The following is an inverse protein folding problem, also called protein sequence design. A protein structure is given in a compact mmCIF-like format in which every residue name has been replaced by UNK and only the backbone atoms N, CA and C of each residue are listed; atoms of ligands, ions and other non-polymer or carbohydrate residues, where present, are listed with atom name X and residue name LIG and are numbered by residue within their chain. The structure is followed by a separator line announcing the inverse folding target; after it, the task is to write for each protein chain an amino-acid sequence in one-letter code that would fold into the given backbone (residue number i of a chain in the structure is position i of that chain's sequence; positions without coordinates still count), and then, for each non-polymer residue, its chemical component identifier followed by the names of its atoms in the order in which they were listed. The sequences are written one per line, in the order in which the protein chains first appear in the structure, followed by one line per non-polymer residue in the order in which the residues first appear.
data_IF_383454929416
#
_entry.id   IF_383454929416
#
_cell.length_a   1.000
_cell.length_b   1.000
_cell.length_c   1.000
_cell.angle_alpha   90.00
_cell.angle_beta   90.00
_cell.angle_gamma   90.00
#
_symmetry.space_group_name_H-M   'P 1'
#
loop_
_entity.id
_entity.type
_entity.pdbx_description
1 polymer ?
#
# COMPACT_ATOMS: atom_id res chain seq x y z
N UNK A 1 -11.92 -5.20 -16.89
CA UNK A 1 -9.84 -4.94 -16.63
C UNK A 1 -9.62 -6.07 -15.87
N UNK A 2 -9.01 -6.59 -16.43
CA UNK A 2 -8.07 -7.96 -15.98
C UNK A 2 -6.79 -7.56 -15.27
N UNK A 3 -6.62 -6.71 -14.83
CA UNK A 3 -5.46 -5.80 -14.04
C UNK A 3 -5.99 -5.50 -12.48
N UNK A 4 -5.18 -5.34 -11.78
CA UNK A 4 -5.21 -4.64 -10.21
C UNK A 4 -5.45 -3.35 -10.76
N UNK A 5 -6.33 -2.55 -10.15
CA UNK A 5 -6.19 -0.98 -9.87
C UNK A 5 -6.86 -0.33 -8.92
N UNK A 6 -6.23 0.60 -8.76
CA UNK A 6 -6.54 1.25 -7.55
C UNK A 6 -6.34 3.11 -7.39
N UNK A 7 -7.38 3.99 -6.87
CA UNK A 7 -7.14 5.14 -6.78
C UNK A 7 -6.54 5.59 -5.08
N UNK A 8 -5.58 6.47 -5.43
CA UNK A 8 -5.05 7.12 -4.07
C UNK A 8 -4.70 8.46 -4.15
N UNK A 9 -4.90 8.58 -2.56
CA UNK A 9 -4.91 10.11 -2.15
C UNK A 9 -3.15 10.67 -2.24
N UNK A 10 -3.22 11.49 -2.20
CA UNK A 10 -1.47 12.49 -1.91
C UNK A 10 -0.65 12.03 -0.43
N UNK A 11 -1.58 11.48 0.36
CA UNK A 11 -1.52 10.74 1.88
C UNK A 11 -0.96 9.30 1.33
N UNK A 12 -1.17 8.69 0.41
CA UNK A 12 -0.84 7.45 0.00
C UNK A 12 -2.07 6.67 0.37
N UNK A 13 -3.25 6.61 0.57
CA UNK A 13 -4.18 6.22 0.91
C UNK A 13 -5.32 4.96 -0.12
N UNK A 14 -5.23 4.06 -0.30
CA UNK A 14 -6.40 3.50 -1.40
C UNK A 14 -7.43 4.01 -1.06
N UNK A 15 -8.26 4.86 -1.66
CA UNK A 15 -9.56 5.63 -1.31
C UNK A 15 -10.49 4.43 -2.05
N UNK A 16 -9.95 3.91 -3.57
CA UNK A 16 -10.85 3.13 -4.12
C UNK A 16 -10.15 2.27 -4.52
N UNK A 17 -10.74 0.78 -5.13
CA UNK A 17 -9.56 -0.22 -5.34
C UNK A 17 -10.87 -1.33 -6.25
N UNK A 18 -10.41 -2.20 -7.52
CA UNK A 18 -11.28 -3.32 -7.91
C UNK A 18 -10.43 -4.31 -6.98
N UNK A 19 -11.73 -5.45 -6.81
CA UNK A 19 -11.35 -6.63 -6.42
C UNK A 19 -10.10 -7.04 -6.40
N UNK A 20 -9.10 -7.37 -7.79
CA UNK A 20 -8.24 -7.63 -8.12
C UNK A 20 -6.58 -6.87 -7.57
N UNK A 21 -7.27 -5.92 -7.14
CA UNK A 21 -6.48 -4.87 -6.11
C UNK A 21 -6.44 -5.05 -4.96
N UNK A 22 -7.75 -5.70 -4.84
CA UNK A 22 -7.84 -5.89 -2.89
C UNK A 22 -7.34 -7.51 -2.96
N UNK A 23 -7.47 -8.32 -3.36
CA UNK A 23 -6.96 -9.46 -3.83
C UNK A 23 -4.95 -9.23 -3.94
N UNK A 24 -4.37 -8.81 -4.54
CA UNK A 24 -3.02 -8.74 -5.22
C UNK A 24 -2.66 -8.15 -3.41
N UNK A 25 -3.36 -7.20 -2.99
CA UNK A 25 -2.71 -6.09 -1.60
C UNK A 25 -3.32 -6.90 -0.40
N UNK A 26 -4.27 -8.13 -0.28
CA UNK A 26 -5.04 -8.46 1.13
C UNK A 26 -4.12 -8.47 2.02
N UNK A 27 -2.83 -8.99 2.19
CA UNK A 27 -1.98 -8.67 3.55
C UNK A 27 -1.90 -7.23 3.72
N UNK A 28 -1.56 -6.51 3.30
CA UNK A 28 -2.12 -4.64 3.20
C UNK A 28 -2.96 -4.44 3.75
N UNK A 29 -4.44 -5.02 3.04
CA UNK A 29 -5.38 -4.27 3.25
C UNK A 29 -6.14 -4.71 4.70
N UNK A 30 -5.47 -6.58 5.26
CA UNK A 30 -5.55 -7.07 6.15
C UNK A 30 -4.59 -6.39 7.56
N UNK A 31 -3.64 -5.91 7.68
CA UNK A 31 -3.17 -5.16 8.24
C UNK A 31 -3.30 -4.23 9.33
N UNK A 32 -2.95 -4.33 10.71
CA UNK A 32 -3.12 -3.52 11.87
C UNK A 32 -2.66 -1.94 11.62
N UNK A 33 -1.70 -2.13 10.44
CA UNK A 33 -1.85 -0.42 9.85
C UNK A 33 -2.74 0.38 9.08
N UNK A 34 -3.72 -0.62 8.94
CA UNK A 34 -4.99 -0.10 8.04
C UNK A 34 -5.39 0.89 8.57
N UNK A 35 -6.78 2.11 8.10
CA UNK A 35 -6.87 2.90 8.58
C UNK A 35 -8.42 2.39 8.99
N UNK A 36 -9.00 2.99 9.94
CA UNK A 36 -10.49 3.16 10.40
C UNK A 36 -11.27 2.60 9.61
N UNK A 37 -11.22 3.31 8.25
CA UNK A 37 -12.17 3.04 7.23
C UNK A 37 -11.75 1.75 6.25
N UNK A 38 -10.49 1.17 7.10
CA UNK A 38 -9.91 0.05 6.25
C UNK A 38 -9.29 0.71 4.90
N UNK A 39 -8.63 1.59 4.91
CA UNK A 39 -8.18 2.76 4.27
C UNK A 39 -6.81 2.28 4.25
N UNK A 40 -6.33 1.06 3.47
CA UNK A 40 -4.91 0.70 3.31
C UNK A 40 -4.06 1.65 3.02
N UNK A 41 -2.54 1.64 3.13
CA UNK A 41 -2.01 3.02 2.45
C UNK A 41 -0.17 2.41 2.82
N UNK A 42 0.27 2.91 1.50
CA UNK A 42 1.73 2.21 1.21
C UNK A 42 3.06 2.62 2.00
N UNK A 43 2.54 4.17 2.32
CA UNK A 43 3.62 4.28 3.42
C UNK A 43 3.64 3.70 4.85
N UNK A 44 2.18 3.65 5.55
CA UNK A 44 2.33 3.36 6.55
C UNK A 44 2.25 1.34 6.82
N UNK A 45 2.29 1.18 5.70
CA UNK A 45 2.72 -0.54 5.51
C UNK A 45 4.25 -1.05 4.94
N UNK A 46 4.75 -0.08 4.69
CA UNK A 46 6.13 -0.36 4.35
C UNK A 46 7.00 -0.39 5.22
N UNK A 47 6.25 1.06 6.41
CA UNK A 47 7.03 1.41 7.84
C UNK A 47 6.98 0.71 8.79
N UNK A 48 5.70 0.58 9.15
CA UNK A 48 5.20 0.18 10.26
C UNK A 48 4.67 -1.18 10.71
N UNK A 49 4.30 -2.25 9.23
CA UNK A 49 4.55 -3.60 9.53
C UNK A 49 5.37 -4.10 8.96
N UNK A 50 5.82 -4.81 10.15
CA UNK A 50 6.76 -5.80 10.26
C UNK A 50 6.75 -6.74 8.89
N UNK A 51 5.42 -7.23 8.46
CA UNK A 51 5.26 -7.96 7.69
C UNK A 51 5.40 -7.91 5.86
N UNK A 52 5.62 -6.37 6.04
CA UNK A 52 5.97 -5.73 4.82
C UNK A 52 7.23 -6.08 3.79
N UNK A 53 8.02 -6.22 5.01
CA UNK A 53 9.85 -6.99 4.39
C UNK A 53 9.35 -8.52 3.64
N UNK A 54 8.44 -9.41 3.37
CA UNK A 54 7.95 -10.84 3.57
C UNK A 54 7.17 -10.65 2.45
N UNK A 55 6.14 -9.44 1.98
CA UNK A 55 5.16 -9.38 1.26
C UNK A 55 5.63 -8.77 -0.19
N UNK A 56 6.48 -8.05 -0.24
CA UNK A 56 7.30 -6.84 -1.40
C UNK A 56 8.49 -7.66 -1.74
N UNK A 57 8.66 -8.52 -2.93
CA UNK A 57 9.58 -9.13 -3.54
C UNK A 57 11.04 -8.52 -3.66
N UNK A 58 11.00 -7.04 -4.08
CA UNK A 58 11.72 -5.84 -3.91
C UNK A 58 11.48 -5.14 -2.69
N UNK A 59 11.61 -4.77 -1.81
CA UNK A 59 11.00 -4.45 -0.64
C UNK A 59 12.17 -2.94 -0.52
N UNK A 60 13.26 -2.88 -0.74
CA UNK A 60 14.44 -1.40 -0.79
C UNK A 60 13.91 -0.98 -1.34
N UNK A 61 13.34 -1.37 -2.70
CA UNK A 61 13.25 -0.55 -4.23
C UNK A 61 11.91 0.19 -4.00
N UNK A 62 11.14 -0.60 -3.28
CA UNK A 62 9.40 -0.38 -2.98
C UNK A 62 9.81 0.56 -1.80
N UNK A 63 10.00 0.47 -0.96
CA UNK A 63 10.26 1.46 0.31
C UNK A 63 11.28 2.71 -0.48
N UNK A 64 12.19 3.09 -0.98
CA UNK A 64 12.92 3.90 -1.94
C UNK A 64 11.90 4.74 -2.78
N UNK A 65 11.07 4.16 -3.44
CA UNK A 65 9.99 5.03 -4.12
C UNK A 65 9.38 5.42 -3.75
N UNK A 66 8.47 4.73 -2.00
CA UNK A 66 7.32 5.44 -1.63
C UNK A 66 7.92 6.97 -0.40
N UNK A 67 9.27 6.52 -0.38
CA UNK A 67 9.99 7.86 0.16
C UNK A 67 10.17 8.87 -0.87
N UNK A 68 10.71 8.51 -2.05
CA UNK A 68 10.60 9.41 -3.07
C UNK A 68 9.21 10.24 -3.21
N UNK A 69 8.39 9.38 -3.60
CA UNK A 69 6.93 10.05 -3.61
C UNK A 69 6.59 10.77 -2.10
N UNK A 70 7.04 10.83 -0.44
CA UNK A 70 6.89 11.43 0.16
C UNK A 70 7.48 12.76 0.44
N UNK A 71 8.85 12.85 -0.57
CA UNK A 71 9.51 14.01 -0.33
C UNK A 71 9.29 15.30 -1.62
N UNK A 72 8.25 14.60 -2.60
CA UNK A 72 8.19 15.33 -3.31
C UNK A 72 6.62 15.85 -3.34
N UNK A 73 5.87 15.47 -2.45
CA UNK A 73 4.92 16.22 -1.76
C UNK A 73 4.76 17.95 -1.16
#
# INVERSE_FOLDING_TARGET
TMAPAFIRSGRLDIVASNALCGALYAPMFASGTTGERGCANFARYFFLDPGSRDFFVDWPEGARATVAVLRAE
#
